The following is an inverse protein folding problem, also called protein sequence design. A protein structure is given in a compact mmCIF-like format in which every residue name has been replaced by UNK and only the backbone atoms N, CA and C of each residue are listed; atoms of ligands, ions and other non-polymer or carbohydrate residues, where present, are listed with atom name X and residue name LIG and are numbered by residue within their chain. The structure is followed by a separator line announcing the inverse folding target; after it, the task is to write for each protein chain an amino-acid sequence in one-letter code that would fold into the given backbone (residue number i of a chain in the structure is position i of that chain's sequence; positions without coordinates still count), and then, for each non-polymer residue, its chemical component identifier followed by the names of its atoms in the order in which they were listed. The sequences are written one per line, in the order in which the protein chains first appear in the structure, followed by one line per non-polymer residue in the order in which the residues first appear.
data_IF_171792068304
#
_entry.id   IF_171792068304
#
_cell.length_a   1.000
_cell.length_b   1.000
_cell.length_c   1.000
_cell.angle_alpha   90.00
_cell.angle_beta   90.00
_cell.angle_gamma   90.00
#
_symmetry.space_group_name_H-M   'P 1'
#
loop_
_entity.id
_entity.type
_entity.pdbx_description
1 polymer ?
#
# COMPACT_ATOMS: atom_id res chain seq x y z
N UNK A 1 0.59 4.17 62.83
CA UNK A 1 0.80 2.47 62.24
C UNK A 1 -0.16 3.52 61.45
N UNK A 2 0.52 3.04 59.81
CA UNK A 2 -0.12 3.76 59.04
C UNK A 2 -0.36 2.31 58.02
N UNK A 3 -1.88 2.64 57.74
CA UNK A 3 -2.54 1.53 56.35
C UNK A 3 -2.05 1.57 55.25
N UNK A 4 -0.88 0.91 54.34
CA UNK A 4 -0.54 0.78 53.48
C UNK A 4 -1.66 0.29 52.62
N UNK A 5 -2.85 1.25 51.58
CA UNK A 5 -3.55 0.38 50.70
C UNK A 5 -3.01 -0.14 49.64
N UNK A 6 -3.14 -1.41 49.12
CA UNK A 6 -2.96 -1.84 48.00
C UNK A 6 -3.62 -1.54 46.94
N UNK A 7 -2.67 -1.40 45.50
CA UNK A 7 -3.21 -0.95 44.47
C UNK A 7 -3.96 -2.11 44.10
N UNK A 8 -5.18 -1.85 43.56
CA UNK A 8 -6.43 -3.03 42.71
C UNK A 8 -5.52 -3.10 41.19
N UNK A 9 -5.72 -4.16 41.05
CA UNK A 9 -5.38 -5.04 39.86
C UNK A 9 -6.69 -5.11 39.46
N UNK A 10 -6.33 -3.88 38.18
CA UNK A 10 -7.41 -4.02 36.95
C UNK A 10 -7.51 -5.13 36.21
N UNK A 11 -8.88 -5.99 36.17
CA UNK A 11 -8.64 -7.09 35.38
C UNK A 11 -8.84 -6.93 33.67
N UNK A 12 -7.52 -7.48 33.12
CA UNK A 12 -8.01 -6.89 31.71
C UNK A 12 -9.08 -6.95 31.22
N UNK A 13 -9.73 -5.89 30.21
CA UNK A 13 -11.25 -6.02 29.50
C UNK A 13 -10.99 -7.36 28.98
N UNK A 14 -11.99 -7.73 28.50
CA UNK A 14 -12.49 -9.44 28.22
C UNK A 14 -12.09 -8.59 26.53
N UNK A 15 -11.04 -9.18 25.73
CA UNK A 15 -11.58 -8.87 24.29
C UNK A 15 -12.53 -8.82 23.82
N UNK A 16 -13.03 -8.00 23.00
CA UNK A 16 -14.35 -7.96 21.78
C UNK A 16 -14.48 -9.16 21.23
N UNK A 17 -15.68 -9.95 20.96
CA UNK A 17 -15.70 -10.86 20.51
C UNK A 17 -15.06 -10.67 19.06
N UNK A 18 -14.43 -11.36 18.22
CA UNK A 18 -13.40 -11.23 16.97
C UNK A 18 -14.83 -11.37 15.88
N UNK A 19 -15.38 -10.82 14.95
CA UNK A 19 -16.26 -10.46 13.48
C UNK A 19 -16.07 -11.98 13.23
N UNK A 20 -16.77 -12.81 12.72
CA UNK A 20 -17.08 -13.81 11.53
C UNK A 20 -16.97 -13.20 10.44
N UNK A 21 -16.77 -14.31 9.71
CA UNK A 21 -16.89 -13.70 7.89
C UNK A 21 -18.04 -13.70 7.02
N UNK A 22 -19.12 -13.81 7.86
CA UNK A 22 -20.16 -13.80 7.66
C UNK A 22 -20.67 -12.26 8.16
N UNK A 23 -20.76 -11.92 9.49
CA UNK A 23 -20.95 -10.92 9.96
C UNK A 23 -20.36 -9.62 9.24
N UNK A 24 -18.74 -9.90 8.71
CA UNK A 24 -17.72 -8.89 8.32
C UNK A 24 -18.08 -8.66 6.97
N UNK A 25 -18.80 -9.77 6.06
CA UNK A 25 -19.57 -9.42 4.37
C UNK A 25 -20.67 -8.77 4.57
N UNK A 26 -21.37 -8.97 5.62
CA UNK A 26 -23.13 -8.62 5.75
C UNK A 26 -22.35 -6.61 6.19
N UNK A 27 -21.94 -7.06 6.77
CA UNK A 27 -21.55 -5.27 7.16
C UNK A 27 -20.81 -4.70 6.18
N UNK A 28 -20.23 -5.03 5.06
CA UNK A 28 -19.66 -4.17 3.90
C UNK A 28 -20.38 -4.55 3.03
N UNK A 29 -21.80 -5.29 2.66
CA UNK A 29 -22.90 -5.36 1.99
C UNK A 29 -23.91 -3.81 2.14
N UNK A 30 -24.25 -4.05 3.74
CA UNK A 30 -25.29 -3.32 4.16
C UNK A 30 -24.35 -1.79 4.38
N UNK A 31 -23.14 -1.58 3.78
CA UNK A 31 -22.89 -0.39 3.90
C UNK A 31 -21.88 -0.01 2.37
N UNK A 32 -22.53 -1.06 1.57
CA UNK A 32 -22.19 -0.82 0.30
C UNK A 32 -23.29 0.44 -0.59
N UNK A 33 -22.62 1.05 -1.51
CA UNK A 33 -24.05 2.00 -2.01
C UNK A 33 -23.29 2.09 -3.90
N UNK A 34 -24.27 2.13 -4.59
CA UNK A 34 -24.47 2.12 -6.22
C UNK A 34 -23.38 2.94 -6.40
N UNK A 35 -23.44 4.44 -5.52
CA UNK A 35 -22.64 5.66 -6.36
C UNK A 35 -21.18 5.15 -6.02
N UNK A 36 -20.56 4.52 -4.91
CA UNK A 36 -19.80 4.39 -4.90
C UNK A 36 -19.12 2.89 -6.09
N UNK A 37 -19.58 2.02 -5.86
CA UNK A 37 -19.59 1.04 -7.05
C UNK A 37 -18.95 1.51 -8.12
N UNK A 38 -20.11 2.65 -9.09
CA UNK A 38 -19.64 3.32 -10.19
C UNK A 38 -18.27 4.10 -10.15
N UNK A 39 -18.29 5.24 -9.27
CA UNK A 39 -16.68 5.65 -9.27
C UNK A 39 -15.87 4.35 -9.07
N UNK A 40 -15.80 3.25 -8.38
CA UNK A 40 -14.59 1.95 -8.48
C UNK A 40 -14.64 2.03 -9.27
N UNK A 41 -15.56 1.38 -9.95
CA UNK A 41 -15.42 1.28 -11.31
C UNK A 41 -14.88 1.59 -12.35
N UNK A 42 -15.00 2.73 -12.50
CA UNK A 42 -14.10 4.00 -13.45
C UNK A 42 -12.93 4.01 -13.28
N UNK A 43 -12.43 3.43 -12.28
CA UNK A 43 -10.96 3.60 -11.63
C UNK A 43 -10.66 2.21 -11.54
N UNK A 44 -11.07 1.33 -12.21
CA UNK A 44 -10.78 -0.01 -13.05
C UNK A 44 -10.79 -1.19 -12.02
N UNK A 45 -11.54 -0.76 -10.83
CA UNK A 45 -12.11 -1.63 -9.66
C UNK A 45 -12.65 -2.87 -10.00
N UNK A 46 -12.72 -4.39 -9.87
CA UNK A 46 -13.18 -5.61 -10.47
C UNK A 46 -14.42 -6.04 -10.01
N UNK A 47 -15.01 -6.24 -10.71
CA UNK A 47 -16.51 -7.06 -9.83
C UNK A 47 -16.60 -8.64 -9.28
N UNK A 48 -16.78 -9.20 -8.09
CA UNK A 48 -17.77 -8.31 -7.49
C UNK A 48 -17.85 -7.57 -6.75
N UNK A 49 -18.42 -6.13 -6.45
CA UNK A 49 -18.19 -5.31 -5.18
C UNK A 49 -19.31 -4.92 -4.60
N UNK A 50 -19.36 -4.02 -3.27
CA UNK A 50 -20.42 -3.84 -2.37
C UNK A 50 -20.75 -2.32 -3.20
N UNK A 51 -19.24 -1.87 -2.99
CA UNK A 51 -19.18 -0.16 -2.91
C UNK A 51 -19.30 0.69 -1.97
N UNK A 52 -18.40 0.03 -1.43
CA UNK A 52 -18.41 0.41 0.79
C UNK A 52 -16.89 1.55 0.72
N UNK A 53 -17.45 2.94 1.51
CA UNK A 53 -16.11 3.60 1.11
C UNK A 53 -15.02 3.43 2.34
N UNK A 54 -13.79 4.20 2.08
CA UNK A 54 -12.61 3.86 2.90
C UNK A 54 -13.15 4.18 3.95
N UNK A 55 -13.42 5.18 4.44
CA UNK A 55 -14.17 5.68 5.81
C UNK A 55 -14.57 4.40 6.52
N UNK A 56 -16.10 3.62 6.14
CA UNK A 56 -16.44 2.14 6.50
C UNK A 56 -15.49 1.55 6.64
N UNK A 57 -14.21 1.14 5.90
CA UNK A 57 -13.51 -0.19 5.59
C UNK A 57 -12.47 0.09 7.11
N UNK A 58 -12.16 1.46 7.04
CA UNK A 58 -11.38 2.29 8.08
C UNK A 58 -11.74 1.87 9.42
N UNK A 59 -13.46 1.91 9.59
CA UNK A 59 -14.27 1.50 10.74
C UNK A 59 -13.89 0.29 11.23
N UNK A 60 -14.60 -0.30 10.10
CA UNK A 60 -14.05 -1.78 10.56
C UNK A 60 -12.90 -2.54 10.93
N UNK A 61 -11.91 -1.89 10.19
CA UNK A 61 -10.60 -2.29 10.04
C UNK A 61 -9.90 -1.75 11.91
N UNK A 62 -10.87 -0.79 12.09
CA UNK A 62 -10.42 -0.18 13.71
C UNK A 62 -11.38 -1.32 14.41
N UNK A 63 -12.15 -1.64 14.08
CA UNK A 63 -12.95 -2.98 15.09
C UNK A 63 -12.55 -4.08 15.35
N UNK A 64 -11.63 -4.90 14.03
CA UNK A 64 -11.27 -5.88 13.80
C UNK A 64 -10.13 -5.93 14.35
N UNK A 65 -9.33 -4.87 14.03
CA UNK A 65 -8.04 -5.40 14.33
C UNK A 65 -6.77 -6.09 13.65
N UNK A 66 -5.89 -6.35 14.19
CA UNK A 66 -5.38 -7.98 12.85
C UNK A 66 -6.02 -8.93 12.98
N UNK A 67 -6.13 -9.61 12.28
CA UNK A 67 -7.00 -11.22 11.96
C UNK A 67 -6.65 -11.79 11.12
N UNK A 68 -5.52 -12.70 11.11
CA UNK A 68 -4.72 -13.12 9.83
C UNK A 68 -5.73 -14.30 9.30
N UNK A 69 -6.34 -15.20 9.97
CA UNK A 69 -7.94 -16.06 9.25
C UNK A 69 -8.73 -15.38 8.51
N UNK A 70 -9.11 -14.11 9.34
CA UNK A 70 -10.58 -13.38 8.63
C UNK A 70 -9.97 -12.84 6.96
N UNK A 71 -8.67 -12.68 7.20
CA UNK A 71 -8.12 -11.63 6.49
C UNK A 71 -7.75 -13.00 5.25
N UNK A 72 -7.50 -14.04 5.34
CA UNK A 72 -7.54 -15.08 3.88
C UNK A 72 -8.99 -15.63 3.75
N UNK A 73 -9.84 -15.28 4.67
CA UNK A 73 -11.24 -15.76 4.52
C UNK A 73 -11.81 -14.73 3.22
N UNK A 74 -11.73 -13.01 4.11
CA UNK A 74 -12.32 -12.34 2.95
C UNK A 74 -11.75 -12.24 1.64
N UNK A 75 -10.25 -12.54 1.22
CA UNK A 75 -9.64 -12.52 0.59
C UNK A 75 -10.62 -13.67 -0.91
N UNK A 76 -10.47 -14.97 -0.09
CA UNK A 76 -10.59 -16.11 -0.91
C UNK A 76 -12.31 -15.57 -1.28
N UNK A 77 -13.38 -14.62 -0.98
CA UNK A 77 -14.64 -14.47 -1.23
C UNK A 77 -14.55 -13.87 -2.64
N UNK A 78 -13.34 -13.13 -2.97
CA UNK A 78 -13.29 -12.41 -4.31
C UNK A 78 -13.69 -11.05 -4.11
N UNK A 79 -14.51 -10.70 -3.39
CA UNK A 79 -15.61 -9.00 -3.44
C UNK A 79 -14.22 -8.36 -3.70
N UNK A 80 -14.63 -7.39 -4.03
CA UNK A 80 -13.34 -6.17 -4.20
C UNK A 80 -13.16 -5.21 -2.85
N UNK A 81 -14.12 -4.79 -2.15
CA UNK A 81 -14.49 -4.71 -0.87
C UNK A 81 -13.67 -5.07 0.34
N UNK A 82 -14.44 -6.25 0.63
CA UNK A 82 -13.66 -7.63 1.38
C UNK A 82 -12.44 -7.83 0.81
N UNK A 83 -11.60 -8.01 -0.23
CA UNK A 83 -10.12 -7.77 -0.05
C UNK A 83 -9.19 -6.55 -0.01
N UNK A 84 -9.35 -5.73 -0.01
CA UNK A 84 -9.86 -4.45 0.62
C UNK A 84 -9.32 -4.21 2.22
N UNK A 85 -10.42 -4.69 2.53
CA UNK A 85 -10.46 -5.14 4.24
C UNK A 85 -9.37 -6.11 4.63
N UNK A 86 -8.96 -7.45 3.83
CA UNK A 86 -8.45 -7.86 3.70
C UNK A 86 -6.99 -7.44 4.15
N UNK A 87 -6.07 -7.35 3.18
CA UNK A 87 -5.07 -6.48 3.06
C UNK A 87 -4.68 -5.77 4.68
N UNK A 88 -5.98 -5.03 4.54
CA UNK A 88 -5.99 -4.13 6.36
C UNK A 88 -5.61 -4.99 7.29
N UNK A 89 -6.06 -5.93 7.60
CA UNK A 89 -6.68 -6.96 8.73
C UNK A 89 -5.56 -7.84 8.86
N UNK A 90 -4.96 -7.96 7.81
CA UNK A 90 -3.53 -8.58 7.88
C UNK A 90 -2.63 -8.87 8.19
N UNK A 91 -2.05 -10.09 9.06
CA UNK A 91 -0.92 -9.84 10.12
C UNK A 91 0.50 -10.02 8.94
N UNK A 92 1.20 -9.05 9.25
CA UNK A 92 2.69 -8.87 8.42
C UNK A 92 3.30 -9.79 8.78
N UNK A 93 3.74 -9.90 10.08
CA UNK A 93 4.54 -11.63 10.76
C UNK A 93 4.07 -12.55 10.44
N UNK A 94 2.34 -12.63 9.95
CA UNK A 94 1.96 -13.94 10.20
C UNK A 94 1.52 -14.61 8.57
N UNK A 95 1.84 -13.72 7.32
CA UNK A 95 1.01 -14.10 6.15
C UNK A 95 2.23 -14.83 5.71
N UNK A 96 1.85 -15.51 4.95
CA UNK A 96 3.15 -16.62 4.31
C UNK A 96 3.21 -16.01 2.94
N UNK A 97 4.83 -15.99 2.85
CA UNK A 97 5.45 -15.74 1.52
C UNK A 97 4.20 -16.15 0.34
N UNK A 98 3.92 -17.48 0.24
CA UNK A 98 3.40 -18.34 -0.63
C UNK A 98 1.87 -17.40 -1.26
N UNK A 99 1.52 -17.16 -0.18
CA UNK A 99 -0.02 -16.07 0.12
C UNK A 99 0.10 -14.71 -0.23
N UNK A 100 1.57 -13.99 -0.18
CA UNK A 100 1.32 -12.92 -0.68
C UNK A 100 2.06 -12.98 -2.17
N UNK A 101 2.45 -13.92 -3.07
CA UNK A 101 2.68 -14.41 -4.06
C UNK A 101 1.15 -14.42 -5.24
N UNK A 102 0.45 -15.28 -4.55
CA UNK A 102 -0.75 -15.29 -4.81
C UNK A 102 -1.66 -13.95 -4.99
N UNK A 103 -1.44 -13.17 -3.44
CA UNK A 103 -2.29 -11.92 -3.29
C UNK A 103 -1.85 -10.72 -4.46
N UNK A 104 -0.54 -11.17 -4.82
CA UNK A 104 0.11 -10.17 -5.69
C UNK A 104 -0.03 -10.39 -7.42
N UNK A 105 -0.58 -12.03 -7.55
CA UNK A 105 -0.94 -12.28 -8.94
C UNK A 105 -2.39 -12.08 -9.01
N UNK A 106 -2.80 -11.88 -8.14
CA UNK A 106 -4.61 -11.39 -8.44
C UNK A 106 -4.92 -10.47 -9.09
N UNK A 107 -5.96 -10.20 -10.37
CA UNK A 107 -6.45 -9.24 -10.19
C UNK A 107 -7.29 -8.31 -9.81
N UNK A 108 -6.91 -7.55 -8.53
CA UNK A 108 -7.79 -7.49 -7.73
C UNK A 108 -7.58 -5.80 -7.49
N UNK A 109 -7.57 -5.23 -9.19
CA UNK A 109 -7.37 -3.70 -9.19
C UNK A 109 -6.28 -2.96 -8.45
N UNK A 110 -5.70 -1.71 -9.06
CA UNK A 110 -4.52 -1.18 -9.17
C UNK A 110 -4.54 -1.11 -7.61
N UNK A 111 -5.76 -0.94 -7.29
CA UNK A 111 -5.41 0.18 -5.86
C UNK A 111 -5.34 -1.11 -4.45
N UNK A 112 -6.61 -2.06 -4.40
CA UNK A 112 -5.66 -3.21 -3.83
C UNK A 112 -4.39 -4.05 -3.80
N UNK A 113 -4.24 -3.85 -5.27
CA UNK A 113 -2.92 -4.54 -5.67
C UNK A 113 -1.70 -3.74 -4.72
N UNK A 114 -1.77 -2.54 -4.70
CA UNK A 114 -0.84 -1.51 -3.87
C UNK A 114 -0.76 -1.94 -2.42
N UNK A 115 -2.17 -1.95 -1.84
CA UNK A 115 -2.08 -2.39 -0.54
C UNK A 115 -1.55 -3.43 -0.37
N UNK A 116 -1.82 -4.59 -1.36
CA UNK A 116 -1.17 -5.93 -1.09
C UNK A 116 0.96 -5.63 -1.19
N UNK A 117 1.14 -4.84 -2.25
CA UNK A 117 2.72 -4.26 -1.79
C UNK A 117 3.00 -3.57 -0.37
N UNK A 118 2.35 -2.94 0.15
CA UNK A 118 2.45 -2.40 1.24
C UNK A 118 3.23 -3.37 2.23
N UNK A 119 1.94 -4.05 2.63
CA UNK A 119 1.62 -5.33 3.39
C UNK A 119 2.77 -6.20 3.11
N UNK A 120 3.17 -6.59 1.83
CA UNK A 120 4.78 -7.43 1.60
C UNK A 120 5.73 -6.40 2.28
N UNK A 121 5.64 -5.12 2.20
CA UNK A 121 6.87 -4.15 2.85
C UNK A 121 7.15 -4.40 4.11
N UNK A 122 5.98 -4.67 4.83
CA UNK A 122 5.77 -4.53 6.56
C UNK A 122 6.01 -5.79 6.59
N UNK A 123 6.02 -7.20 6.04
CA UNK A 123 6.60 -8.21 6.42
C UNK A 123 7.88 -8.57 5.83
N UNK A 124 8.29 -10.00 6.95
CA UNK A 124 9.68 -9.86 6.72
C UNK A 124 9.99 -10.89 5.02
N UNK A 125 9.14 -10.50 4.50
CA UNK A 125 9.33 -11.26 2.92
C UNK A 125 9.68 -10.25 2.03
N UNK A 126 9.80 -8.69 2.36
CA UNK A 126 9.97 -7.77 1.57
C UNK A 126 11.10 -7.84 0.93
N UNK A 127 12.52 -8.17 0.99
CA UNK A 127 13.24 -8.15 0.10
C UNK A 127 13.27 -9.83 -1.15
N UNK A 128 12.62 -10.61 -0.41
CA UNK A 128 12.53 -11.88 -1.51
C UNK A 128 11.59 -11.20 -2.24
N UNK A 129 10.12 -10.96 -2.22
CA UNK A 129 9.18 -10.47 -2.93
C UNK A 129 9.97 -9.23 -3.77
N UNK A 130 10.35 -8.55 -3.25
CA UNK A 130 11.02 -8.06 -4.38
C UNK A 130 11.50 -8.01 -5.26
N UNK A 131 12.54 -9.12 -5.11
CA UNK A 131 13.33 -9.81 -6.36
C UNK A 131 12.45 -10.22 -6.87
N UNK A 132 11.95 -11.36 -6.51
CA UNK A 132 10.97 -12.14 -7.25
C UNK A 132 10.18 -11.41 -7.73
N UNK A 133 9.51 -11.15 -7.59
CA UNK A 133 8.58 -10.06 -8.17
C UNK A 133 8.81 -8.70 -9.42
N UNK A 134 9.63 -8.34 -9.02
CA UNK A 134 10.47 -7.56 -10.18
C UNK A 134 11.34 -8.78 -11.30
N UNK A 135 11.46 -10.04 -11.33
CA UNK A 135 11.29 -10.81 -12.56
C UNK A 135 10.07 -11.53 -12.94
N UNK A 136 8.96 -11.29 -12.37
CA UNK A 136 7.52 -11.93 -13.35
C UNK A 136 7.45 -11.17 -14.55
N UNK A 137 6.87 -11.89 -14.99
CA UNK A 137 6.47 -11.69 -16.71
C UNK A 137 4.79 -11.22 -16.26
N UNK A 138 4.07 -11.77 -15.23
CA UNK A 138 2.60 -11.22 -15.12
C UNK A 138 2.12 -10.00 -14.99
N UNK A 139 1.51 -9.69 -15.47
CA UNK A 139 0.58 -7.70 -15.32
C UNK A 139 0.84 -7.28 -13.65
N UNK A 140 0.07 -8.47 -12.98
CA UNK A 140 -0.59 -7.69 -11.77
C UNK A 140 0.80 -8.12 -10.74
N UNK A 141 1.67 -9.03 -10.80
CA UNK A 141 3.12 -9.40 -9.86
C UNK A 141 3.52 -7.82 -10.36
N UNK A 142 4.03 -7.26 -11.64
CA UNK A 142 5.11 -6.52 -11.64
C UNK A 142 4.46 -5.22 -11.33
N UNK A 143 3.12 -5.43 -11.46
CA UNK A 143 2.64 -3.90 -10.76
C UNK A 143 2.87 -3.93 -9.05
N UNK A 144 2.46 -4.90 -8.37
CA UNK A 144 3.17 -4.97 -7.00
C UNK A 144 4.51 -4.80 -6.72
N UNK A 145 5.16 -5.50 -7.60
CA UNK A 145 6.93 -5.20 -7.50
C UNK A 145 7.14 -3.56 -7.49
N UNK A 146 6.75 -2.72 -8.45
CA UNK A 146 7.39 -1.47 -8.40
C UNK A 146 5.95 -0.95 -7.01
N UNK A 147 5.22 -1.56 -6.90
CA UNK A 147 4.50 -0.61 -5.53
C UNK A 147 5.03 -1.08 -4.36
N UNK A 148 5.93 -2.24 -4.45
CA UNK A 148 7.11 -3.08 -3.26
C UNK A 148 7.97 -2.07 -3.51
N UNK A 149 9.13 -1.63 -3.93
CA UNK A 149 10.39 -0.83 -4.72
C UNK A 149 9.43 0.78 -3.66
N UNK A 150 8.54 1.03 -4.08
CA UNK A 150 7.99 2.28 -3.55
C UNK A 150 7.42 2.26 -2.35
N UNK A 151 7.11 1.76 -1.69
CA UNK A 151 6.81 0.87 -0.56
C UNK A 151 8.02 1.06 0.54
N UNK A 152 9.00 0.33 -0.01
CA UNK A 152 10.43 -0.18 1.01
C UNK A 152 11.12 1.13 0.87
N UNK A 153 10.74 2.05 -0.11
CA UNK A 153 11.72 3.28 -0.34
C UNK A 153 11.47 3.84 0.74
N UNK A 154 10.19 4.04 1.32
CA UNK A 154 9.69 4.94 1.94
C UNK A 154 9.71 4.18 3.94
N UNK A 155 9.49 2.85 3.87
CA UNK A 155 10.02 2.63 5.34
C UNK A 155 10.80 1.34 5.61
N UNK A 156 11.59 0.83 4.74
CA UNK A 156 12.69 0.00 4.78
C UNK A 156 14.01 0.70 5.01
N UNK A 157 14.87 0.54 6.13
CA UNK A 157 16.17 1.21 6.61
C UNK A 157 16.96 0.13 6.28
N UNK A 158 17.17 -1.31 5.87
CA UNK A 158 18.23 -1.70 5.48
C UNK A 158 18.43 -1.81 4.41
N UNK A 159 17.33 -2.09 3.05
CA UNK A 159 17.99 -1.68 1.86
C UNK A 159 18.90 -0.48 1.41
N UNK A 160 20.45 -0.66 0.99
CA UNK A 160 21.29 0.13 0.58
C UNK A 160 20.48 1.29 -0.37
N UNK A 161 21.56 2.23 -0.26
CA UNK A 161 20.91 3.52 -1.29
C UNK A 161 20.97 3.15 -3.03
N UNK A 162 21.85 2.43 -2.77
CA UNK A 162 22.67 1.88 -4.68
C UNK A 162 21.60 0.88 -4.93
N UNK A 163 20.77 0.25 -4.28
CA UNK A 163 19.58 -1.08 -4.96
C UNK A 163 18.82 -0.05 -5.53
N UNK A 164 18.19 1.13 -4.88
CA UNK A 164 17.20 2.32 -5.17
C UNK A 164 17.59 2.87 -6.47
N UNK A 165 19.09 3.08 -6.67
CA UNK A 165 19.77 4.10 -7.75
C UNK A 165 19.47 3.24 -8.83
N UNK A 166 20.00 1.63 -8.54
CA UNK A 166 19.71 1.06 -9.99
C UNK A 166 18.20 0.52 -10.05
N UNK A 167 17.26 0.75 -9.02
CA UNK A 167 15.75 1.16 -9.73
C UNK A 167 15.35 2.31 -10.34
N UNK A 168 15.90 3.18 -10.01
CA UNK A 168 15.81 4.43 -10.99
C UNK A 168 16.69 4.16 -12.15
N UNK A 169 17.59 4.20 -12.46
CA UNK A 169 18.11 3.78 -14.09
C UNK A 169 17.02 2.77 -14.43
N UNK A 170 16.99 1.74 -13.95
CA UNK A 170 15.40 0.34 -14.65
C UNK A 170 14.65 1.18 -15.15
N UNK A 171 13.97 2.08 -14.46
CA UNK A 171 12.83 3.14 -14.48
C UNK A 171 13.43 3.77 -15.55
N UNK A 172 14.33 5.04 -15.78
CA UNK A 172 14.65 6.01 -16.75
C UNK A 172 14.66 4.75 -18.27
N UNK A 173 15.01 3.72 -18.02
CA UNK A 173 15.22 2.66 -19.50
C UNK A 173 14.19 2.27 -19.68
N UNK A 174 13.07 1.86 -19.20
CA UNK A 174 11.94 0.66 -19.49
C UNK A 174 10.77 1.93 -19.32
N UNK A 175 10.47 3.06 -18.67
CA UNK A 175 8.94 3.18 -18.61
C UNK A 175 8.13 3.92 -19.86
N UNK A 176 8.64 4.34 -20.56
CA UNK A 176 8.09 4.49 -21.40
C UNK A 176 7.65 3.41 -22.62
N UNK A 177 8.07 2.68 -22.27
CA UNK A 177 8.07 1.43 -22.99
C UNK A 177 7.31 0.47 -22.17
N UNK A 178 7.23 0.50 -20.90
CA UNK A 178 6.23 -0.05 -20.11
C UNK A 178 4.65 0.17 -20.55
N UNK A 179 3.64 -1.23 -20.15
CA UNK A 179 2.40 -0.89 -19.93
C UNK A 179 1.62 -0.12 -19.45
N UNK A 180 0.28 0.38 -19.44
CA UNK A 180 0.11 1.47 -18.66
C UNK A 180 0.01 1.41 -17.01
N UNK A 181 -0.18 0.33 -16.85
CA UNK A 181 -0.40 0.23 -15.12
C UNK A 181 1.24 -0.37 -14.54
N UNK A 182 2.30 -0.70 -15.16
CA UNK A 182 3.42 -0.30 -14.71
C UNK A 182 4.25 0.82 -14.85
N UNK A 183 3.46 1.65 -16.10
CA UNK A 183 4.18 3.45 -15.84
C UNK A 183 3.70 3.98 -14.98
N UNK A 184 2.90 3.70 -14.33
CA UNK A 184 1.83 4.40 -12.94
C UNK A 184 2.73 3.80 -12.01
N UNK A 185 2.86 2.57 -11.86
CA UNK A 185 3.96 2.29 -10.58
C UNK A 185 5.35 2.52 -10.29
N UNK A 186 5.83 2.37 -11.35
CA UNK A 186 7.39 3.06 -11.98
C UNK A 186 7.53 4.47 -11.68
N UNK A 187 6.50 5.34 -12.32
CA UNK A 187 6.33 6.47 -11.70
C UNK A 187 6.15 6.82 -10.05
N UNK A 188 5.39 6.46 -9.14
CA UNK A 188 4.81 6.25 -7.83
C UNK A 188 6.45 6.17 -7.23
N UNK A 189 6.97 5.00 -7.87
CA UNK A 189 8.27 4.44 -7.09
C UNK A 189 9.38 5.20 -7.36
N UNK A 190 9.39 6.30 -8.65
CA UNK A 190 10.40 6.99 -8.91
C UNK A 190 10.06 8.02 -7.86
N UNK A 191 8.89 8.47 -7.16
CA UNK A 191 8.49 9.17 -6.39
C UNK A 191 9.15 9.09 -5.14
N UNK A 192 9.00 7.69 -4.77
CA UNK A 192 9.00 7.68 -3.08
C UNK A 192 10.52 7.26 -3.09
N UNK A 193 11.28 6.67 -4.04
CA UNK A 193 12.35 6.61 -4.15
C UNK A 193 13.22 8.01 -3.83
N UNK A 194 12.69 9.40 -4.68
CA UNK A 194 12.70 10.77 -4.25
C UNK A 194 12.68 11.02 -2.71
N UNK A 195 11.65 10.41 -2.31
CA UNK A 195 11.53 10.90 -1.00
C UNK A 195 12.40 10.56 0.17
N UNK A 196 12.95 9.22 0.12
CA UNK A 196 14.03 8.25 1.23
C UNK A 196 14.93 9.42 1.74
N UNK A 197 16.12 10.08 1.24
CA UNK A 197 17.18 10.68 2.04
C UNK A 197 17.44 11.87 0.58
N UNK A 198 18.49 13.18 0.50
CA UNK A 198 19.11 13.74 0.34
C UNK A 198 19.92 13.59 -1.11
N UNK A 199 20.40 12.40 -1.31
CA UNK A 199 21.48 11.53 -2.54
C UNK A 199 20.02 10.99 -2.97
N UNK A 200 19.16 10.19 -3.10
CA UNK A 200 17.98 9.65 -3.89
C UNK A 200 17.50 11.13 -4.03
N UNK A 201 16.78 11.98 -3.43
CA UNK A 201 15.77 12.85 -3.92
C UNK A 201 16.62 13.76 -4.89
N UNK A 202 18.34 14.10 -5.11
CA UNK A 202 18.77 14.93 -6.15
C UNK A 202 19.01 13.60 -7.32
N UNK A 203 18.98 12.26 -7.37
CA UNK A 203 19.40 11.03 -8.58
C UNK A 203 17.73 10.79 -8.62
N UNK A 204 17.05 11.05 -8.15
CA UNK A 204 15.35 10.63 -8.55
C UNK A 204 14.80 11.64 -9.27
N UNK A 205 15.01 13.25 -8.72
CA UNK A 205 14.94 14.31 -9.49
C UNK A 205 15.31 14.88 -10.72
N UNK A 206 17.10 13.94 -10.88
CA UNK A 206 17.70 14.20 -12.11
C UNK A 206 17.22 13.05 -13.31
N UNK A 207 16.82 12.08 -12.55
CA UNK A 207 16.23 11.12 -13.38
C UNK A 207 15.04 11.28 -14.02
N UNK A 208 14.20 12.13 -13.58
CA UNK A 208 13.00 12.64 -13.82
C UNK A 208 12.62 13.85 -14.70
N UNK A 209 13.82 14.36 -14.73
CA UNK A 209 14.05 15.36 -15.64
C UNK A 209 14.78 15.14 -17.03
N UNK A 210 15.72 13.69 -17.06
CA UNK A 210 15.85 13.19 -18.47
C UNK A 210 14.50 12.55 -19.17
N UNK A 211 13.99 11.57 -18.17
CA UNK A 211 12.91 10.57 -18.86
C UNK A 211 11.48 11.82 -19.23
N UNK A 212 11.65 12.97 -18.66
CA UNK A 212 10.23 14.14 -19.01
C UNK A 212 8.97 13.55 -19.13
N UNK A 213 8.15 14.19 -19.74
CA UNK A 213 6.89 13.62 -19.01
C UNK A 213 6.47 11.85 -19.67
N UNK A 214 5.91 11.52 -18.69
CA UNK A 214 5.42 10.46 -18.36
C UNK A 214 3.73 10.45 -18.68
N UNK A 215 3.38 10.01 -20.03
CA UNK A 215 1.85 9.77 -20.26
C UNK A 215 1.08 8.35 -19.81
N UNK A 216 0.32 8.21 -19.24
CA UNK A 216 -0.60 7.20 -18.49
C UNK A 216 -1.77 7.54 -18.93
N UNK A 217 -2.58 6.64 -19.25
CA UNK A 217 -4.17 6.74 -19.87
C UNK A 217 -4.67 6.34 -18.57
N UNK A 218 -5.85 7.41 -17.99
CA UNK A 218 -6.68 7.05 -16.63
C UNK A 218 -8.13 7.17 -16.76
N UNK A 219 -8.02 6.80 -18.21
CA UNK A 219 -9.61 6.45 -19.03
C UNK A 219 -10.67 7.34 -18.34
N UNK A 220 -11.71 6.74 -18.20
CA UNK A 220 -12.60 8.11 -18.33
C UNK A 220 -12.41 8.54 -16.96
N UNK A 221 -11.60 9.31 -16.26
CA UNK A 221 -11.20 9.66 -14.86
C UNK A 221 -10.88 11.37 -15.50
N UNK A 222 -11.02 12.28 -14.32
CA UNK A 222 -10.14 13.28 -13.75
C UNK A 222 -8.70 13.32 -13.42
N UNK A 223 -8.43 12.15 -13.58
CA UNK A 223 -6.71 11.69 -13.30
C UNK A 223 -5.94 12.68 -14.05
N UNK A 224 -4.83 12.86 -13.24
CA UNK A 224 -3.57 13.28 -14.15
C UNK A 224 -2.25 12.37 -13.64
N UNK A 225 -1.36 12.50 -14.44
CA UNK A 225 -0.05 11.58 -14.26
C UNK A 225 0.78 12.68 -13.23
N UNK A 226 1.44 12.27 -12.10
CA UNK A 226 1.93 13.30 -11.30
C UNK A 226 3.14 13.31 -11.72
N UNK A 227 3.37 15.03 -12.46
CA UNK A 227 5.04 15.26 -12.10
C UNK A 227 5.78 14.67 -11.71
N UNK A 228 7.15 13.73 -11.66
CA UNK A 228 7.72 13.17 -10.43
C UNK A 228 8.33 14.28 -9.72
N UNK A 229 9.28 15.07 -10.34
CA UNK A 229 10.14 16.11 -10.02
C UNK A 229 9.19 16.96 -8.98
N UNK A 230 8.47 17.74 -9.47
CA UNK A 230 7.79 18.38 -8.32
C UNK A 230 6.69 17.58 -7.46
N UNK A 231 6.24 16.41 -7.20
CA UNK A 231 5.64 15.27 -6.59
C UNK A 231 6.88 15.38 -5.34
N UNK A 232 8.11 15.17 -5.78
CA UNK A 232 9.00 14.99 -4.87
C UNK A 232 9.62 16.10 -4.07
N UNK A 233 9.60 17.51 -4.67
CA UNK A 233 9.90 18.81 -4.22
C UNK A 233 8.77 19.29 -3.12
N UNK A 234 6.99 19.15 -3.48
CA UNK A 234 6.00 19.28 -3.18
C UNK A 234 5.99 18.19 -1.54
N UNK A 235 6.57 16.93 -1.55
CA UNK A 235 6.66 15.80 -0.49
C UNK A 235 7.71 16.90 0.49
N UNK A 236 8.98 17.24 -0.13
CA UNK A 236 9.90 17.34 1.10
C UNK A 236 9.44 18.81 1.35
N UNK A 237 8.99 19.35 1.03
CA UNK A 237 8.40 20.98 1.71
C UNK A 237 7.86 20.94 2.61
N UNK A 238 6.46 19.29 2.61
CA UNK A 238 6.17 19.29 3.22
C UNK A 238 6.14 18.31 4.78
N UNK A 239 7.06 17.65 4.67
CA UNK A 239 7.70 17.13 5.65
C UNK A 239 8.70 18.30 6.63
N UNK A 240 9.34 19.15 5.30
CA UNK A 240 10.33 19.66 6.44
C UNK A 240 9.26 20.61 7.03
N UNK A 241 8.24 21.07 6.70
CA UNK A 241 7.03 22.15 7.27
C UNK A 241 6.83 21.16 8.75
N UNK A 242 6.58 20.01 8.70
CA UNK A 242 7.04 19.51 9.86
C UNK A 242 7.26 19.21 11.25
N UNK A 243 8.71 19.31 10.45
CA UNK A 243 9.80 18.95 11.51
C UNK A 243 10.77 17.66 11.14
N UNK A 244 10.21 17.45 9.74
CA UNK A 244 11.19 15.89 9.73
C UNK A 244 11.94 16.37 8.72
N UNK A 245 13.01 15.04 8.45
CA UNK A 245 13.92 15.05 8.15
C UNK A 245 13.82 14.40 5.91
N UNK A 246 13.07 14.25 6.44
CA UNK A 246 13.02 13.52 4.51
C UNK A 246 10.85 12.93 4.86
N UNK A 247 10.34 13.14 4.10
CA UNK A 247 9.24 12.53 3.24
C UNK A 247 9.48 10.67 4.53
N UNK A 248 10.16 10.07 4.02
CA UNK A 248 10.26 8.33 4.39
C UNK A 248 10.32 8.72 6.15
N UNK A 249 11.02 9.13 6.29
CA UNK A 249 11.33 9.80 8.18
C UNK A 249 9.97 10.08 8.36
N UNK A 250 9.11 10.76 8.06
CA UNK A 250 7.68 11.34 8.10
C UNK A 250 6.72 9.95 8.07
N UNK A 251 7.09 9.04 7.49
CA UNK A 251 6.09 7.94 6.58
C UNK A 251 6.23 6.79 7.88
N UNK A 252 7.75 6.39 8.46
CA UNK A 252 7.83 5.44 9.19
C UNK A 252 8.04 5.97 10.97
N UNK A 253 7.70 7.12 11.16
CA UNK A 253 6.46 7.85 12.07
C UNK A 253 5.12 7.40 12.45
N UNK A 254 4.70 6.67 10.84
CA UNK A 254 3.42 6.28 11.58
C UNK A 254 3.49 4.78 11.77
N UNK A 255 2.05 4.12 12.17
CA UNK A 255 1.82 2.90 12.50
C UNK A 255 2.07 2.13 11.18
N UNK A 256 1.39 2.34 9.99
CA UNK A 256 1.04 1.54 9.13
C UNK A 256 0.99 2.29 7.49
N UNK A 257 1.51 2.13 6.77
CA UNK A 257 1.12 2.23 4.98
C UNK A 257 -0.02 1.89 4.78
N UNK A 258 -0.24 0.55 4.97
CA UNK A 258 -1.46 -0.11 4.34
C UNK A 258 -2.70 0.15 4.96
N UNK A 259 -2.84 0.55 6.39
CA UNK A 259 -3.82 1.34 7.34
C UNK A 259 -4.64 2.54 6.89
N UNK A 260 -3.98 2.86 6.10
CA UNK A 260 -4.35 4.43 5.60
C UNK A 260 -5.54 4.82 4.42
N UNK A 261 -6.35 4.92 4.85
CA UNK A 261 -7.79 5.47 3.81
C UNK A 261 -7.50 6.93 3.29
#
# INVERSE_FOLDING_TARGET
MAKTKKPATKKPAAAAPRMSLRETMSALENAGSAQTRKTYARHGAPEPMFGVSFATLKSLYKRIRVDQELAQALWDTGNFDARNLAVKIADPAAISSRELDRWAATPAGRMCGGYVAHLAAESPHSHAKAAKWLAASDEHTRFAAWSLVAAMAMIDQATPDAWFAERLAQIEKTIHAAPNTHCAAMNQAMICIGCRNQSLRKAAVAAAGRIGAVEIDHGDTDCTTPDAAASIEKAWARSKSKGFESPAAQERSRESMRTRC
#
